data_IF_854170736336
#
_entry.id   IF_854170736336
#
_cell.length_a   1.000
_cell.length_b   1.000
_cell.length_c   1.000
_cell.angle_alpha   90.00
_cell.angle_beta   90.00
_cell.angle_gamma   90.00
#
_symmetry.space_group_name_H-M   'P 1'
#
loop_
_entity.id
_entity.type
_entity.pdbx_description
1 polymer ?
#
# COMPACT_ATOMS: atom_id res chain seq x y z
N UNK A 1 10.28 -13.33 2.22
CA UNK A 1 9.83 -12.82 1.41
C UNK A 1 9.24 -11.40 0.91
N UNK A 2 8.27 -11.17 1.76
CA UNK A 2 7.61 -9.52 1.68
C UNK A 2 8.55 -8.78 1.56
N UNK A 3 9.19 -8.27 2.75
CA UNK A 3 9.88 -7.20 2.54
C UNK A 3 10.70 -6.82 1.13
N UNK A 4 11.89 -7.69 0.22
CA UNK A 4 12.41 -7.08 -1.05
C UNK A 4 11.13 -7.23 -1.63
N UNK A 5 10.16 -7.71 -2.22
CA UNK A 5 9.24 -7.29 -3.20
C UNK A 5 8.20 -5.95 -2.48
N UNK A 6 8.23 -5.93 -1.75
CA UNK A 6 8.05 -4.14 -1.12
C UNK A 6 8.76 -3.19 -1.42
N UNK A 7 9.92 -3.13 -1.40
CA UNK A 7 11.27 -2.82 -1.67
C UNK A 7 11.29 -2.41 -3.31
N UNK A 8 11.02 -3.32 -3.74
CA UNK A 8 11.28 -3.78 -5.14
C UNK A 8 10.09 -2.81 -5.79
N UNK A 9 9.00 -3.22 -5.44
CA UNK A 9 7.64 -2.26 -6.11
C UNK A 9 7.36 -1.00 -5.62
N UNK A 10 8.57 -0.34 -4.80
CA UNK A 10 8.67 1.09 -4.28
C UNK A 10 7.73 2.16 -4.96
N UNK A 11 8.31 2.53 -5.93
CA UNK A 11 7.97 3.25 -6.87
C UNK A 11 6.75 3.09 -7.45
N UNK A 12 6.14 1.74 -8.19
CA UNK A 12 5.20 1.68 -8.43
C UNK A 12 3.76 1.93 -7.36
N UNK A 13 4.35 1.53 -5.83
CA UNK A 13 3.17 1.42 -4.96
C UNK A 13 2.97 3.30 -4.92
N UNK A 14 4.37 3.95 -4.88
CA UNK A 14 3.93 5.42 -4.80
C UNK A 14 3.30 6.27 -5.19
N UNK A 15 3.93 5.72 -7.04
CA UNK A 15 2.56 5.89 -8.44
C UNK A 15 1.49 5.72 -7.90
N UNK A 16 0.93 4.68 -7.79
CA UNK A 16 -0.35 3.94 -7.39
C UNK A 16 -1.05 4.96 -6.77
N UNK A 17 -0.45 5.47 -5.63
CA UNK A 17 -1.25 6.49 -4.68
C UNK A 17 -1.06 7.60 -4.72
N UNK A 18 -0.07 8.38 -5.37
CA UNK A 18 -0.36 9.50 -6.49
C UNK A 18 -1.36 9.54 -7.28
N UNK A 19 -1.57 8.97 -7.77
CA UNK A 19 -2.57 8.79 -8.98
C UNK A 19 -3.91 8.84 -8.16
N UNK A 20 -4.44 7.96 -7.12
CA UNK A 20 -5.60 7.70 -6.18
C UNK A 20 -5.52 8.89 -5.74
N UNK A 21 -4.64 9.90 -5.38
CA UNK A 21 -4.54 11.43 -4.12
C UNK A 21 -5.48 11.97 -5.26
N UNK A 22 -4.69 12.03 -6.72
CA UNK A 22 -5.48 13.01 -7.52
C UNK A 22 -6.70 12.59 -8.43
N UNK A 23 -7.16 11.37 -8.44
CA UNK A 23 -8.66 11.14 -8.54
C UNK A 23 -9.55 11.76 -7.75
N UNK A 24 -9.06 11.90 -6.00
CA UNK A 24 -9.53 12.05 -4.91
C UNK A 24 -9.73 13.62 -4.66
N UNK A 25 -9.30 14.52 -6.23
CA UNK A 25 -9.55 16.15 -5.81
C UNK A 25 -8.67 16.42 -4.84
N UNK A 26 -7.26 15.67 -4.99
CA UNK A 26 -6.01 16.06 -4.63
C UNK A 26 -6.18 17.10 -3.31
N UNK A 27 -7.31 16.66 -2.43
CA UNK A 27 -7.64 17.22 -1.19
C UNK A 27 -6.48 16.75 0.03
N UNK A 28 -5.70 15.66 -0.42
CA UNK A 28 -4.62 15.62 0.69
C UNK A 28 -3.37 16.33 0.60
N UNK A 29 -3.30 17.12 -0.30
CA UNK A 29 -2.70 18.53 -0.19
C UNK A 29 -2.88 19.38 0.84
N UNK A 30 -4.01 19.55 0.73
CA UNK A 30 -4.45 20.56 1.92
C UNK A 30 -4.54 20.06 3.47
N UNK A 31 -4.54 18.74 3.64
CA UNK A 31 -4.22 17.88 5.11
C UNK A 31 -2.84 18.24 5.89
N UNK A 32 -3.13 17.91 7.34
CA UNK A 32 -2.07 18.01 7.92
C UNK A 32 -1.19 17.63 7.62
N UNK A 33 0.02 16.86 7.95
CA UNK A 33 0.80 15.70 8.29
C UNK A 33 -0.04 14.65 8.95
N UNK A 34 -0.80 14.58 10.23
CA UNK A 34 -1.24 13.87 11.07
C UNK A 34 -2.54 13.33 10.24
N UNK A 35 -3.07 14.79 9.36
CA UNK A 35 -4.66 14.27 8.92
C UNK A 35 -4.26 13.16 7.10
N UNK A 36 -3.12 13.81 6.80
CA UNK A 36 -2.55 12.77 5.46
C UNK A 36 -1.77 11.26 5.93
N UNK A 37 -1.78 11.30 7.35
CA UNK A 37 -1.33 9.86 7.71
C UNK A 37 -2.83 8.87 7.95
N UNK A 38 -4.06 9.84 8.71
CA UNK A 38 -5.24 8.92 8.62
C UNK A 38 -5.78 8.73 7.53
N UNK A 39 -5.56 9.64 6.57
CA UNK A 39 -6.09 9.46 5.21
C UNK A 39 -5.42 7.97 4.24
N UNK A 40 -3.99 8.37 4.43
CA UNK A 40 -3.48 6.73 4.13
C UNK A 40 -3.96 5.59 4.94
N UNK A 41 -4.35 5.77 5.67
CA UNK A 41 -5.14 4.34 6.76
C UNK A 41 -6.24 4.38 6.23
N UNK A 42 -7.22 5.18 6.00
CA UNK A 42 -8.01 5.65 5.68
C UNK A 42 -8.16 4.62 3.83
N UNK A 43 -7.68 5.07 3.50
CA UNK A 43 -7.61 4.77 2.04
C UNK A 43 -7.18 3.14 2.01
N UNK A 44 -6.63 2.83 2.47
CA UNK A 44 -6.02 0.99 2.93
C UNK A 44 -7.36 0.32 3.15
N UNK A 45 -7.69 0.93 4.32
CA UNK A 45 -8.73 0.21 4.82
C UNK A 45 -10.08 0.08 4.61
N UNK A 46 -10.72 1.07 3.68
CA UNK A 46 -12.23 1.28 3.39
C UNK A 46 -12.32 1.50 1.78
N UNK A 47 -11.71 1.44 1.27
CA UNK A 47 -11.28 1.18 -0.11
C UNK A 47 -10.92 -0.04 -0.15
N UNK A 48 -11.70 -0.88 -0.53
CA UNK A 48 -11.74 -2.51 -0.82
C UNK A 48 -11.10 -2.47 -2.29
N UNK A 49 -11.24 -2.15 -3.33
CA UNK A 49 -11.25 -2.00 -4.77
C UNK A 49 -9.75 -1.87 -4.79
N UNK A 50 -9.17 -0.57 -4.45
CA UNK A 50 -8.03 -0.05 -3.93
C UNK A 50 -6.95 -0.82 -3.47
N UNK A 51 -7.12 -1.24 -1.96
CA UNK A 51 -6.49 -2.53 -1.44
C UNK A 51 -6.50 -3.40 -2.20
N UNK A 52 -6.90 -3.89 -2.37
CA UNK A 52 -7.10 -5.14 -3.42
C UNK A 52 -6.12 -5.12 -4.77
N UNK A 53 -6.02 -3.89 -5.00
CA UNK A 53 -5.19 -3.49 -6.55
C UNK A 53 -3.53 -3.88 -5.81
N UNK A 54 -3.44 -2.99 -4.50
CA UNK A 54 -1.90 -3.04 -3.90
C UNK A 54 -1.93 -4.61 -3.52
N UNK A 55 -2.35 -5.49 -2.74
CA UNK A 55 -2.06 -6.51 -2.47
C UNK A 55 -1.82 -7.25 -3.86
N UNK A 56 -2.55 -7.10 -4.58
CA UNK A 56 -2.22 -7.98 -5.77
C UNK A 56 -1.49 -7.83 -6.59
N UNK A 57 -0.76 -6.45 -6.89
CA UNK A 57 0.94 -6.32 -6.80
C UNK A 57 2.03 -7.12 -6.35
N UNK A 58 1.21 -6.74 -5.15
CA UNK A 58 2.76 -7.94 -4.22
C UNK A 58 2.50 -9.34 -4.11
N UNK A 59 1.03 -9.92 -4.39
CA UNK A 59 1.03 -11.34 -4.49
C UNK A 59 1.87 -11.73 -6.22
N UNK A 60 1.08 -10.64 -6.68
CA UNK A 60 1.64 -11.51 -8.48
C UNK A 60 3.20 -11.43 -8.57
N UNK A 61 4.14 -11.24 -7.83
CA UNK A 61 5.41 -11.59 -7.19
C UNK A 61 6.06 -12.76 -7.10
N UNK A 62 5.06 -13.41 -6.37
CA UNK A 62 5.37 -14.90 -5.60
C UNK A 62 5.38 -15.76 -6.81
N UNK A 63 6.57 -16.65 -6.13
CA UNK A 63 6.30 -18.03 -7.01
C UNK A 63 5.41 -19.02 -6.44
N UNK A 64 5.08 -19.90 -7.40
CA UNK A 64 4.16 -20.80 -6.83
C UNK A 64 4.00 -21.71 -5.58
N UNK A 65 5.68 -21.54 -5.16
CA UNK A 65 5.41 -22.31 -3.57
C UNK A 65 5.34 -21.31 -2.63
N UNK A 66 5.18 -19.73 -3.36
CA UNK A 66 4.96 -18.69 -1.98
C UNK A 66 3.90 -18.82 -2.07
N UNK A 67 3.31 -18.48 -2.80
CA UNK A 67 1.77 -18.34 -2.95
C UNK A 67 1.27 -19.67 -2.38
N UNK A 68 1.22 -21.10 -2.56
CA UNK A 68 0.53 -22.32 -1.45
C UNK A 68 0.91 -21.86 -0.28
N UNK A 69 2.09 -21.16 0.41
CA UNK A 69 1.91 -20.70 1.85
C UNK A 69 1.48 -19.59 1.67
N UNK A 70 1.23 -18.82 1.11
CA UNK A 70 0.52 -17.71 1.33
C UNK A 70 -1.01 -17.88 1.60
N UNK A 71 -1.29 -19.46 0.86
CA UNK A 71 -2.77 -19.51 1.13
C UNK A 71 -3.05 -20.17 2.38
N UNK A 72 -1.85 -20.85 3.04
CA UNK A 72 -2.12 -21.48 4.13
C UNK A 72 -2.18 -20.10 5.84
N UNK A 73 -1.77 -18.75 5.22
CA UNK A 73 -1.71 -18.07 6.33
C UNK A 73 -2.34 -16.48 5.93
N UNK A 74 -3.37 -17.11 4.76
CA UNK A 74 -3.86 -15.82 3.95
C UNK A 74 -4.27 -14.50 4.97
N UNK A 75 -5.18 -15.15 5.60
CA UNK A 75 -5.39 -13.42 6.07
C UNK A 75 -4.57 -13.11 7.22
N UNK A 76 -3.10 -13.88 8.16
CA UNK A 76 -2.29 -12.98 8.45
C UNK A 76 -1.37 -12.25 7.67
N UNK A 77 -1.25 -12.86 6.13
CA UNK A 77 0.03 -12.39 5.51
C UNK A 77 -0.74 -10.97 4.88
N UNK A 78 -2.20 -11.27 4.49
CA UNK A 78 -2.70 -9.48 4.02
C UNK A 78 -2.61 -8.64 5.16
N UNK A 79 -3.28 -8.89 6.11
CA UNK A 79 -3.02 -8.00 7.31
C UNK A 79 -1.52 -7.66 7.24
N UNK A 80 -0.28 -8.39 7.24
CA UNK A 80 1.13 -8.01 7.45
C UNK A 80 1.64 -7.49 5.97
N UNK A 81 0.25 -7.24 5.14
CA UNK A 81 0.89 -6.38 3.55
C UNK A 81 0.74 -5.86 3.76
N UNK A 82 -0.50 -5.25 4.05
CA UNK A 82 -1.30 -3.74 4.51
C UNK A 82 -1.09 -3.07 5.57
N UNK A 83 -0.13 -3.69 6.54
CA UNK A 83 0.52 -2.98 7.32
C UNK A 83 1.83 -2.69 7.23
N UNK A 84 2.72 -2.96 6.11
CA UNK A 84 3.81 -2.39 5.35
C UNK A 84 3.60 -1.60 4.22
N UNK A 85 2.48 -1.63 3.79
CA UNK A 85 2.16 -0.88 2.36
C UNK A 85 1.36 0.73 3.33
N UNK A 86 1.40 0.66 4.47
CA UNK A 86 1.12 2.12 5.17
C UNK A 86 1.86 2.66 5.36
N UNK A 87 2.50 1.73 6.26
CA UNK A 87 4.67 2.55 6.60
C UNK A 87 5.35 2.76 5.47
N UNK A 88 4.95 2.08 4.42
CA UNK A 88 5.57 2.64 3.52
C UNK A 88 5.01 3.29 2.37
N UNK A 89 3.58 4.10 2.31
CA UNK A 89 3.31 4.95 1.81
C UNK A 89 3.18 6.20 2.92
N UNK A 90 3.50 5.91 4.13
CA UNK A 90 3.44 7.12 5.13
C UNK A 90 4.87 7.59 4.88
N UNK A 91 6.05 6.82 4.70
CA UNK A 91 7.30 6.98 4.56
C UNK A 91 7.71 7.65 3.62
N UNK A 92 7.48 6.93 2.57
CA UNK A 92 7.32 7.68 1.04
C UNK A 92 6.82 9.35 0.12
N UNK A 93 5.49 9.03 1.23
CA UNK A 93 4.60 10.24 0.74
C UNK A 93 4.87 11.52 2.09
N UNK A 94 4.97 11.50 3.09
CA UNK A 94 5.00 12.54 3.92
C UNK A 94 6.68 12.94 4.24
N UNK A 95 7.84 12.20 3.99
CA UNK A 95 8.74 12.23 4.04
C UNK A 95 9.73 12.98 2.51
N UNK A 96 9.04 12.90 1.53
CA UNK A 96 9.30 13.85 0.10
C UNK A 96 8.82 14.71 -0.62
N UNK A 97 7.66 15.65 0.65
CA UNK A 97 7.47 17.28 0.15
C UNK A 97 6.15 17.19 -0.26
N UNK A 98 5.05 15.84 -0.17
CA UNK A 98 4.02 15.94 -0.59
C UNK A 98 3.24 16.80 0.41
#
# INVERSE_FOLDING_TARGET
TLRPILKFQNDLLVAVFRQYIRQHKNVFASLSRAKKEAYIDHALRQDIPFRNGLIGTIVGHFTTEEYGRYLEQENELRRRIVDLLARRLKDQILDTGY
#
